data_IF_209046391126
#
_entry.id   IF_209046391126
#
_cell.length_a   1.000
_cell.length_b   1.000
_cell.length_c   1.000
_cell.angle_alpha   90.00
_cell.angle_beta   90.00
_cell.angle_gamma   90.00
#
_symmetry.space_group_name_H-M   'P 1'
#
loop_
_entity.id
_entity.type
_entity.pdbx_description
1 polymer ?
#
# COMPACT_ATOMS: atom_id res chain seq x y z
N UNK A 1 -8.11 15.71 -14.50
CA UNK A 1 -8.03 15.44 -13.04
C UNK A 1 -8.99 15.03 -12.52
N UNK A 2 -8.73 13.77 -11.81
CA UNK A 2 -10.06 12.91 -10.66
C UNK A 2 -10.77 14.06 -9.56
N UNK A 3 -11.76 14.25 -10.28
CA UNK A 3 -12.53 15.17 -9.00
C UNK A 3 -13.52 14.21 -8.57
N UNK A 4 -14.40 15.25 -7.77
CA UNK A 4 -15.05 13.66 -6.64
C UNK A 4 -15.99 13.39 -7.64
N UNK A 5 -16.49 13.86 -8.63
CA UNK A 5 -17.38 13.26 -9.37
C UNK A 5 -17.09 11.51 -10.08
N UNK A 6 -15.29 11.36 -10.62
CA UNK A 6 -14.79 10.33 -10.89
C UNK A 6 -14.13 9.71 -9.45
N UNK A 7 -14.10 10.08 -8.79
CA UNK A 7 -13.70 9.49 -7.43
C UNK A 7 -15.30 8.71 -6.94
N UNK A 8 -16.33 9.37 -7.22
CA UNK A 8 -17.37 8.78 -6.70
C UNK A 8 -17.98 7.35 -7.37
N UNK A 9 -17.30 7.01 -8.79
CA UNK A 9 -17.40 5.69 -9.61
C UNK A 9 -16.77 4.80 -8.96
N UNK A 10 -16.19 4.91 -7.89
CA UNK A 10 -14.91 3.81 -6.75
C UNK A 10 -15.50 3.79 -5.65
N UNK A 11 -16.05 5.07 -5.17
CA UNK A 11 -16.69 5.16 -3.44
C UNK A 11 -17.61 4.95 -3.38
N UNK A 12 -18.29 3.93 -2.22
CA UNK A 12 -19.32 3.17 -1.89
C UNK A 12 -20.21 4.36 -1.69
N UNK A 13 -21.24 4.26 -1.61
CA UNK A 13 -22.18 5.15 -2.13
C UNK A 13 -23.04 5.56 -0.34
N UNK A 14 -22.50 4.43 0.77
CA UNK A 14 -23.09 5.18 2.07
C UNK A 14 -21.56 5.89 2.80
N UNK A 15 -20.47 6.17 2.34
CA UNK A 15 -19.44 6.98 2.38
C UNK A 15 -18.94 8.08 1.82
N UNK A 16 -19.28 9.23 2.75
CA UNK A 16 -19.40 10.72 1.96
C UNK A 16 -17.93 11.18 2.30
N UNK A 17 -17.34 11.95 0.81
CA UNK A 17 -16.44 12.28 0.74
C UNK A 17 -16.34 13.51 2.01
N UNK A 18 -14.75 13.66 2.60
CA UNK A 18 -14.55 15.17 2.56
C UNK A 18 -13.58 15.53 2.19
N UNK A 19 -13.86 16.78 1.21
CA UNK A 19 -12.46 17.76 0.87
C UNK A 19 -11.69 18.20 1.82
N UNK A 20 -10.39 17.56 1.59
CA UNK A 20 -9.33 17.86 2.73
C UNK A 20 -8.45 19.04 1.82
N UNK A 21 -7.80 19.23 0.50
CA UNK A 21 -6.91 20.04 -0.14
C UNK A 21 -6.87 19.47 -1.28
N UNK A 22 -6.88 20.28 -2.45
CA UNK A 22 -6.40 19.39 -3.70
C UNK A 22 -6.39 18.33 -3.98
N UNK A 23 -6.73 17.98 -4.36
CA UNK A 23 -6.06 15.98 -4.65
C UNK A 23 -6.57 15.39 -3.57
N UNK A 24 -6.71 15.50 -2.55
CA UNK A 24 -6.44 14.73 -0.93
C UNK A 24 -8.48 14.96 -0.44
N UNK A 25 -8.94 13.85 -0.83
CA UNK A 25 -9.91 13.87 0.19
C UNK A 25 -9.92 12.19 1.41
N UNK A 26 -10.87 13.16 2.52
CA UNK A 26 -11.16 11.98 3.49
C UNK A 26 -12.37 11.45 3.58
N UNK A 27 -12.32 10.48 4.40
CA UNK A 27 -13.65 9.32 4.71
C UNK A 27 -13.86 9.44 5.78
N UNK A 28 -13.38 10.50 6.70
CA UNK A 28 -13.09 10.98 7.99
C UNK A 28 -13.93 12.14 8.28
N UNK A 29 -14.82 12.22 8.69
CA UNK A 29 -15.50 13.53 9.13
C UNK A 29 -15.18 14.54 9.72
N UNK A 30 -14.26 13.99 10.72
CA UNK A 30 -13.26 14.91 11.89
C UNK A 30 -12.19 14.55 11.78
N UNK A 31 -11.05 15.79 12.12
CA UNK A 31 -9.59 15.05 12.10
C UNK A 31 -9.09 14.44 13.38
N UNK A 32 -10.16 13.64 14.60
CA UNK A 32 -9.72 13.04 15.22
C UNK A 32 -9.08 11.77 15.58
N UNK A 33 -9.19 11.24 14.42
CA UNK A 33 -8.70 9.80 13.72
C UNK A 33 -6.84 9.81 13.50
N UNK A 34 -6.34 10.35 14.22
CA UNK A 34 -4.85 10.68 14.19
C UNK A 34 -4.42 9.24 14.38
N UNK A 35 -3.62 8.96 13.19
CA UNK A 35 -2.86 7.45 13.18
C UNK A 35 -1.67 7.68 13.89
N UNK A 36 -1.32 6.15 14.82
CA UNK A 36 -0.31 6.06 15.33
C UNK A 36 1.22 6.62 14.96
N UNK A 37 1.17 6.81 13.60
CA UNK A 37 1.92 7.21 12.65
C UNK A 37 1.90 8.82 12.36
N UNK A 38 1.40 9.53 13.30
CA UNK A 38 1.05 11.17 12.78
C UNK A 38 2.11 11.33 14.36
N UNK A 39 2.42 10.43 15.10
CA UNK A 39 2.97 10.62 16.61
C UNK A 39 4.74 10.75 15.99
N UNK A 40 5.29 11.31 16.92
CA UNK A 40 6.64 12.02 16.47
C UNK A 40 7.71 11.04 16.22
N UNK A 41 7.81 9.79 16.15
CA UNK A 41 8.29 8.51 15.48
C UNK A 41 8.71 8.58 13.95
N UNK A 42 7.06 8.77 13.49
CA UNK A 42 7.14 8.28 11.82
C UNK A 42 8.08 9.13 10.71
N UNK A 43 8.84 10.22 11.58
CA UNK A 43 9.57 10.98 10.23
C UNK A 43 11.03 10.52 10.26
N UNK A 44 11.48 9.52 11.57
CA UNK A 44 12.56 9.26 12.13
C UNK A 44 12.53 7.65 11.38
N UNK A 45 11.82 6.82 11.44
CA UNK A 45 10.90 5.23 10.75
C UNK A 45 11.25 5.45 9.32
N UNK A 46 10.33 6.57 8.82
CA UNK A 46 11.25 6.82 7.48
C UNK A 46 12.23 7.17 6.65
N UNK A 47 13.00 8.27 7.76
CA UNK A 47 14.38 7.95 7.40
C UNK A 47 15.61 6.97 7.39
N UNK A 48 14.97 6.01 8.50
CA UNK A 48 15.47 4.53 8.85
C UNK A 48 15.34 3.26 7.54
N UNK A 49 13.88 3.68 7.57
CA UNK A 49 13.21 2.34 6.99
C UNK A 49 13.59 2.86 5.51
N UNK A 50 13.50 4.28 4.64
CA UNK A 50 13.82 4.51 3.03
C UNK A 50 15.85 4.31 3.21
N UNK A 51 16.49 3.90 3.52
CA UNK A 51 17.47 3.77 3.59
C UNK A 51 17.90 2.73 2.36
N UNK A 52 18.28 2.95 1.28
CA UNK A 52 18.81 1.22 0.37
C UNK A 52 19.46 0.59 0.78
N UNK A 53 21.09 1.08 1.62
CA UNK A 53 21.81 0.47 2.40
C UNK A 53 21.34 -0.38 3.36
N UNK A 54 20.37 0.46 4.13
CA UNK A 54 20.30 -0.36 5.52
C UNK A 54 19.17 -1.67 5.31
N UNK A 55 18.09 -1.38 3.99
CA UNK A 55 17.41 -2.39 3.34
C UNK A 55 18.33 -3.46 3.00
N UNK A 56 19.17 -3.14 2.24
CA UNK A 56 20.28 -4.44 1.69
C UNK A 56 20.74 -4.95 2.77
N UNK A 57 21.54 -4.26 3.79
CA UNK A 57 22.57 -5.49 4.55
C UNK A 57 21.68 -5.99 5.73
N UNK A 58 20.56 -5.26 6.49
CA UNK A 58 19.70 -6.14 7.22
C UNK A 58 18.51 -7.14 6.44
N UNK A 59 17.49 -6.48 5.75
CA UNK A 59 16.67 -7.30 5.15
C UNK A 59 16.79 -8.22 4.48
N UNK A 60 18.44 -7.72 3.31
CA UNK A 60 18.69 -8.75 2.56
C UNK A 60 17.82 -8.07 0.91
N UNK A 61 17.17 -7.12 0.50
CA UNK A 61 16.59 -6.78 -0.60
C UNK A 61 16.99 -5.40 -0.93
N UNK A 62 17.08 -5.08 -2.14
CA UNK A 62 17.11 -3.59 -2.87
C UNK A 62 15.74 -2.84 -3.13
N UNK A 63 15.65 -1.33 -2.43
CA UNK A 63 14.60 -0.72 -2.37
C UNK A 63 14.10 -0.69 -3.99
N UNK A 64 15.05 -0.76 -4.82
CA UNK A 64 14.55 -0.56 -6.32
C UNK A 64 13.63 -1.44 -6.67
N UNK A 65 13.56 -2.91 -5.74
CA UNK A 65 12.37 -4.05 -6.00
C UNK A 65 11.22 -3.43 -5.85
N UNK A 66 10.96 -2.52 -4.77
CA UNK A 66 9.20 -2.15 -4.81
C UNK A 66 8.95 -1.47 -5.93
N UNK A 67 9.77 -0.25 -6.29
CA UNK A 67 9.65 0.48 -7.90
C UNK A 67 9.46 -0.43 -8.75
N UNK A 68 10.44 -1.87 -9.17
CA UNK A 68 9.53 -2.73 -9.79
C UNK A 68 8.61 -3.21 -9.93
N UNK A 69 8.03 -3.71 -9.05
CA UNK A 69 6.68 -4.57 -8.49
C UNK A 69 5.64 -3.54 -9.18
N UNK A 70 5.77 -2.25 -8.22
CA UNK A 70 4.74 -1.04 -8.63
C UNK A 70 4.68 -1.10 -10.18
N UNK A 71 5.76 -0.68 -11.00
CA UNK A 71 5.98 -0.71 -12.42
C UNK A 71 5.25 -2.02 -13.12
N UNK A 72 5.45 -3.44 -12.75
CA UNK A 72 4.61 -4.63 -12.77
C UNK A 72 2.97 -4.50 -12.92
N UNK A 73 2.73 -4.01 -11.53
CA UNK A 73 1.59 -3.83 -10.80
C UNK A 73 0.80 -2.75 -11.90
N UNK A 74 1.22 -1.29 -12.59
CA UNK A 74 0.84 -0.64 -13.17
C UNK A 74 0.77 -1.10 -14.77
N UNK A 75 1.43 -1.87 -14.93
CA UNK A 75 1.21 -2.49 -16.21
C UNK A 75 0.86 -3.49 -16.47
N UNK A 76 -0.23 -4.14 -15.99
CA UNK A 76 -0.92 -5.78 -15.47
C UNK A 76 -2.17 -5.39 -16.03
N UNK A 77 -2.79 -4.39 -16.24
CA UNK A 77 -3.58 -3.84 -16.78
C UNK A 77 -3.51 -2.75 -17.62
N UNK A 78 -4.32 -2.94 -18.44
CA UNK A 78 -4.01 -1.34 -19.63
C UNK A 78 -5.58 -0.35 -19.28
N UNK A 79 -6.08 -1.10 -18.56
CA UNK A 79 -7.79 -0.37 -18.36
C UNK A 79 -7.71 -0.38 -16.90
N UNK A 80 -8.73 0.30 -16.45
CA UNK A 80 -9.69 0.24 -15.01
C UNK A 80 -9.04 1.35 -14.28
N UNK A 81 -9.10 1.61 -12.83
CA UNK A 81 -8.76 1.52 -11.36
C UNK A 81 -7.52 0.90 -10.73
N UNK A 82 -6.81 1.59 -10.32
CA UNK A 82 -5.82 0.73 -9.62
C UNK A 82 -5.56 1.27 -8.04
N UNK A 83 -5.48 0.82 -7.20
CA UNK A 83 -5.39 1.01 -6.15
C UNK A 83 -4.36 0.75 -5.36
N UNK A 84 -3.73 1.97 -4.57
CA UNK A 84 -2.52 1.59 -3.02
C UNK A 84 -2.65 1.77 -1.96
N UNK A 85 -3.43 0.28 -1.54
CA UNK A 85 -3.65 0.08 -0.27
C UNK A 85 -2.69 0.18 0.94
N UNK A 86 -2.63 1.42 1.80
CA UNK A 86 -1.46 1.95 2.71
C UNK A 86 -0.06 2.38 2.03
N UNK A 87 -0.66 3.07 0.72
CA UNK A 87 0.35 3.86 0.07
C UNK A 87 1.80 4.51 0.42
N UNK A 88 1.34 5.08 2.27
CA UNK A 88 2.37 5.55 2.87
C UNK A 88 2.86 7.02 2.53
N UNK A 89 3.94 7.60 2.27
CA UNK A 89 5.19 8.68 2.25
C UNK A 89 4.97 8.04 0.20
N UNK A 90 5.04 7.23 -0.15
CA UNK A 90 5.08 6.69 -1.94
C UNK A 90 7.05 7.13 -1.88
N UNK A 91 7.43 6.80 -0.35
CA UNK A 91 8.98 7.00 -0.67
C UNK A 91 9.93 5.88 -1.87
N UNK A 92 9.50 4.91 -2.20
CA UNK A 92 10.30 4.12 -3.54
C UNK A 92 9.35 3.95 -4.63
N UNK A 93 8.13 4.30 -4.36
CA UNK A 93 7.20 3.85 -5.16
C UNK A 93 6.71 5.16 -6.20
N UNK A 94 7.04 6.48 -5.45
CA UNK A 94 6.69 7.82 -6.25
C UNK A 94 7.19 8.14 -7.82
N UNK A 95 8.40 7.74 -8.28
CA UNK A 95 8.95 7.70 -9.92
C UNK A 95 8.02 6.52 -10.83
N UNK A 96 7.53 5.83 -10.29
CA UNK A 96 6.57 4.16 -10.74
C UNK A 96 4.98 5.14 -11.50
N UNK A 97 4.33 5.84 -10.30
CA UNK A 97 3.30 6.67 -10.29
C UNK A 97 3.13 8.09 -11.13
N UNK A 98 4.19 8.66 -10.72
CA UNK A 98 4.94 9.89 -11.49
C UNK A 98 4.99 9.13 -13.42
N UNK A 99 5.92 8.40 -13.86
CA UNK A 99 5.92 7.95 -14.83
C UNK A 99 4.58 7.50 -15.93
N UNK A 100 3.47 7.23 -15.02
CA UNK A 100 1.94 6.47 -15.27
C UNK A 100 0.91 7.47 -15.39
N UNK A 101 0.46 7.97 -16.58
CA UNK A 101 -0.41 9.14 -17.41
C UNK A 101 -1.68 8.13 -17.49
N UNK A 102 -1.93 6.89 -17.46
CA UNK A 102 -2.69 6.21 -18.47
C UNK A 102 -3.94 5.78 -17.15
N UNK A 103 -3.54 5.19 -16.48
CA UNK A 103 -4.23 4.31 -14.92
C UNK A 103 -5.22 6.05 -14.31
N UNK A 104 -6.53 5.60 -13.62
CA UNK A 104 -6.81 6.42 -12.50
C UNK A 104 -6.22 5.42 -11.29
N UNK A 105 -5.57 6.21 -10.24
CA UNK A 105 -5.00 5.74 -9.17
C UNK A 105 -5.58 6.19 -7.95
N UNK A 106 -5.91 5.74 -6.87
CA UNK A 106 -6.44 6.11 -5.91
C UNK A 106 -5.37 5.37 -5.18
N UNK A 107 -4.70 6.47 -3.90
CA UNK A 107 -3.74 6.57 -3.09
C UNK A 107 -4.15 6.53 -2.02
N UNK A 108 -4.49 5.66 -1.08
CA UNK A 108 -4.94 5.66 -0.22
C UNK A 108 -4.08 5.05 1.23
N UNK A 109 -4.24 6.11 2.32
CA UNK A 109 -3.21 6.02 3.60
C UNK A 109 -4.10 6.38 5.11
N UNK A 110 -4.18 5.95 6.26
CA UNK A 110 -4.69 6.47 7.31
C UNK A 110 -4.14 7.51 7.79
N UNK A 111 -2.80 7.93 7.40
CA UNK A 111 -1.99 8.89 7.74
C UNK A 111 -2.28 10.16 6.47
N UNK A 112 -2.99 11.22 7.09
CA UNK A 112 -3.13 12.01 6.51
C UNK A 112 -1.49 12.84 5.98
N UNK A 113 -0.55 13.14 7.24
CA UNK A 113 0.50 13.69 7.38
C UNK A 113 1.50 12.58 6.20
N UNK A 114 1.07 11.17 5.59
CA UNK A 114 2.10 10.74 4.75
C UNK A 114 1.47 10.98 3.53
N UNK A 115 0.16 10.75 3.62
CA UNK A 115 -0.35 11.16 1.91
C UNK A 115 0.19 13.11 1.34
N UNK A 116 0.50 13.67 2.26
CA UNK A 116 0.62 15.26 2.32
C UNK A 116 2.14 14.89 1.46
N UNK A 117 3.13 14.04 2.39
CA UNK A 117 4.55 13.78 2.06
C UNK A 117 4.50 12.66 0.39
N UNK A 118 3.43 12.17 0.21
CA UNK A 118 3.27 11.50 -0.97
C UNK A 118 2.95 12.47 -2.53
N UNK A 119 2.04 13.56 -1.88
CA UNK A 119 1.77 14.30 -2.81
C UNK A 119 2.65 15.30 -3.43
N UNK A 120 3.55 16.02 -1.83
CA UNK A 120 4.51 16.57 -2.05
C UNK A 120 5.62 15.58 -3.37
N UNK A 121 6.16 14.64 -2.75
CA UNK A 121 6.76 13.78 -3.93
C UNK A 121 6.60 13.97 -5.31
N UNK A 122 5.38 14.03 -5.32
CA UNK A 122 4.98 13.96 -6.86
C UNK A 122 4.73 14.71 -7.64
N UNK A 123 5.01 16.29 -6.39
CA UNK A 123 4.95 17.76 -7.36
C UNK A 123 6.25 18.05 -7.69
N UNK A 124 7.12 17.31 -6.56
CA UNK A 124 8.63 17.44 -6.65
C UNK A 124 9.33 16.75 -8.22
N UNK A 125 8.43 15.84 -8.51
CA UNK A 125 8.81 14.81 -9.65
C UNK A 125 8.81 15.28 -11.09
N UNK A 126 7.21 16.22 -10.88
CA UNK A 126 6.50 16.36 -12.17
C UNK A 126 6.30 17.87 -12.26
N UNK A 127 6.19 18.67 -10.93
CA UNK A 127 6.21 20.06 -10.97
C UNK A 127 4.60 19.89 -10.60
N UNK A 128 3.82 18.84 -10.86
CA UNK A 128 2.43 18.90 -10.13
C UNK A 128 2.48 17.44 -9.95
N UNK A 129 0.90 17.44 -9.25
CA UNK A 129 0.08 16.02 -9.15
C UNK A 129 -0.45 15.30 -9.92
N UNK A 130 -0.10 14.52 -10.86
CA UNK A 130 -0.62 14.02 -11.92
C UNK A 130 -2.45 13.98 -11.69
N UNK A 131 -2.71 14.12 -13.18
CA UNK A 131 -4.07 14.30 -12.51
C UNK A 131 -5.52 13.16 -12.82
N UNK A 132 -4.72 12.13 -13.53
CA UNK A 132 -4.98 10.59 -12.90
C UNK A 132 -4.72 10.05 -11.78
N UNK A 133 -4.29 10.95 -10.48
CA UNK A 133 -4.17 10.23 -9.13
C UNK A 133 -5.03 11.31 -8.12
N UNK A 134 -5.70 10.36 -7.46
CA UNK A 134 -6.07 11.26 -6.25
C UNK A 134 -5.58 10.29 -4.83
N UNK A 135 -5.49 11.31 -3.65
CA UNK A 135 -5.45 10.81 -2.25
C UNK A 135 -6.81 10.17 -1.33
N UNK A 136 -6.53 9.29 -1.01
CA UNK A 136 -7.83 9.28 0.11
C UNK A 136 -7.46 8.83 1.65
N UNK A 137 -7.76 9.69 2.26
CA UNK A 137 -7.29 9.09 3.89
C UNK A 137 -8.76 8.28 4.38
N UNK A 138 -8.37 6.94 4.56
CA UNK A 138 -8.75 6.18 4.99
C UNK A 138 -8.04 4.66 5.74
N UNK A 139 -8.89 3.59 6.22
CA UNK A 139 -8.33 2.36 6.05
C UNK A 139 -8.00 1.21 5.54
N UNK A 140 -7.23 0.85 5.43
CA UNK A 140 -6.77 -0.28 4.42
C UNK A 140 -7.74 -1.45 4.63
N UNK A 141 -7.85 -1.51 6.46
CA UNK A 141 -8.35 -3.02 7.40
C UNK A 141 -10.45 -2.39 6.87
N UNK A 142 -10.53 -1.11 5.97
CA UNK A 142 -11.93 -0.87 5.52
C UNK A 142 -12.23 -0.19 4.37
N UNK A 143 -12.26 -1.02 3.43
CA UNK A 143 -11.65 -0.19 2.08
C UNK A 143 -13.41 0.46 1.95
N UNK A 144 -13.34 1.85 1.63
CA UNK A 144 -14.11 3.03 1.68
C UNK A 144 -14.89 2.62 -0.06
N UNK A 145 -14.89 1.66 -0.79
CA UNK A 145 -14.44 1.17 -2.22
C UNK A 145 -15.82 0.34 -2.72
N UNK A 146 -16.78 0.44 -3.94
CA UNK A 146 -17.35 -0.35 -3.95
C UNK A 146 -17.01 -1.74 -4.04
N UNK A 147 -17.28 -3.19 -4.36
CA UNK A 147 -16.86 -4.48 -4.81
C UNK A 147 -16.60 -4.04 -5.76
N UNK A 148 -15.26 -4.78 -6.67
CA UNK A 148 -14.91 -4.88 -8.15
C UNK A 148 -14.94 -3.64 -8.80
N UNK A 149 -14.40 -2.43 -7.83
CA UNK A 149 -13.73 -1.73 -8.36
C UNK A 149 -12.71 -1.04 -9.28
N UNK A 150 -11.29 -1.76 -8.87
CA UNK A 150 -10.24 -2.32 -9.38
C UNK A 150 -9.57 -3.27 -10.06
N UNK A 151 -8.84 -3.10 -10.78
CA UNK A 151 -8.38 -3.95 -11.59
C UNK A 151 -6.84 -4.59 -11.47
N UNK A 152 -6.36 -3.10 -10.21
CA UNK A 152 -4.95 -3.72 -10.11
C UNK A 152 -4.97 -3.26 -8.65
N UNK A 153 -5.02 -3.66 -7.23
CA UNK A 153 -4.90 -3.27 -6.24
C UNK A 153 -3.08 -3.49 -6.05
N UNK A 154 -2.37 -2.36 -5.14
CA UNK A 154 -1.02 -2.83 -4.84
C UNK A 154 -1.40 -2.55 -3.04
N UNK A 155 -0.02 -3.39 -2.27
CA UNK A 155 -0.08 -2.78 -1.19
C UNK A 155 1.32 -3.55 -0.60
N UNK A 156 1.81 -2.36 -0.51
CA UNK A 156 3.24 -2.61 0.18
C UNK A 156 3.66 -2.24 1.39
N UNK A 157 4.36 -3.57 2.09
CA UNK A 157 5.21 -3.17 3.62
C UNK A 157 4.16 -3.11 4.38
N UNK A 158 2.48 -3.56 4.71
CA UNK A 158 1.64 -3.05 5.61
C UNK A 158 1.23 -4.61 6.16
N UNK A 159 1.32 -5.63 5.64
CA UNK A 159 0.92 -6.71 6.00
C UNK A 159 1.43 -7.09 7.31
N UNK A 160 3.00 -6.93 7.69
CA UNK A 160 3.62 -7.36 8.90
C UNK A 160 3.51 -6.40 9.91
N UNK A 161 2.86 -5.20 9.80
CA UNK A 161 2.08 -4.33 10.92
C UNK A 161 1.03 -4.69 11.31
N UNK A 162 -0.11 -5.57 10.96
CA UNK A 162 -1.40 -6.12 10.54
C UNK A 162 -1.36 -7.25 11.72
N UNK A 163 -1.96 -6.95 12.87
CA UNK A 163 -2.11 -8.89 13.53
C UNK A 163 -3.43 -9.19 13.40
N UNK A 164 -4.27 -9.10 12.01
CA UNK A 164 -5.09 -9.72 11.57
C UNK A 164 -5.12 -9.58 10.12
N UNK A 165 -4.41 -10.22 9.05
CA UNK A 165 -4.26 -9.74 7.58
C UNK A 165 -5.78 -10.42 6.48
N UNK A 166 -6.03 -11.23 7.28
CA UNK A 166 -7.35 -12.24 6.85
C UNK A 166 -8.33 -10.91 6.29
N UNK A 167 -8.80 -9.67 7.11
CA UNK A 167 -10.06 -9.18 6.89
C UNK A 167 -9.28 -8.31 5.93
N UNK A 168 -8.22 -7.92 5.30
CA UNK A 168 -7.97 -6.56 4.48
C UNK A 168 -7.72 -7.61 3.20
N UNK A 169 -7.11 -8.51 3.29
CA UNK A 169 -7.02 -9.57 2.43
C UNK A 169 -8.54 -10.13 1.34
N UNK A 170 -9.39 -10.12 2.21
CA UNK A 170 -11.11 -10.14 2.28
C UNK A 170 -11.47 -9.09 1.25
N UNK A 171 -11.06 -7.57 2.35
CA UNK A 171 -11.10 -6.51 1.66
C UNK A 171 -10.73 -6.11 0.06
N UNK A 172 -9.02 -6.92 -0.20
CA UNK A 172 -8.68 -6.70 -1.41
C UNK A 172 -9.46 -7.64 -2.26
N UNK A 173 -9.86 -8.80 -1.77
CA UNK A 173 -10.74 -9.57 -3.09
C UNK A 173 -11.70 -9.20 -3.25
N UNK A 174 -12.54 -8.45 -2.57
CA UNK A 174 -13.98 -7.85 -2.87
C UNK A 174 -13.74 -6.83 -3.47
N UNK A 175 -12.53 -5.78 -3.29
CA UNK A 175 -12.50 -4.57 -4.34
C UNK A 175 -12.32 -4.88 -5.74
N UNK A 176 -11.65 -6.21 -6.15
CA UNK A 176 -10.88 -6.64 -7.12
C UNK A 176 -11.65 -6.52 -8.07
N UNK A 177 -11.77 -6.30 -9.47
CA UNK A 177 -12.71 -6.75 -10.42
C UNK A 177 -12.49 -7.79 -11.30
N UNK A 178 -12.93 -8.56 -12.11
CA UNK A 178 -12.84 -9.92 -12.68
C UNK A 178 -12.01 -9.52 -13.73
N UNK A 179 -10.67 -10.63 -13.58
CA UNK A 179 -9.28 -10.74 -14.07
C UNK A 179 -8.40 -9.45 -13.63
N UNK A 180 -8.64 -9.22 -12.60
CA UNK A 180 -7.65 -8.00 -11.40
C UNK A 180 -6.91 -9.11 -11.07
N UNK A 181 -6.00 -8.30 -10.96
CA UNK A 181 -4.44 -8.54 -9.94
C UNK A 181 -4.28 -8.02 -8.87
N UNK A 182 -3.39 -8.25 -7.47
CA UNK A 182 -2.94 -8.03 -6.15
C UNK A 182 -1.53 -8.18 -6.24
N UNK A 183 -0.61 -6.89 -5.95
CA UNK A 183 1.02 -7.09 -5.70
C UNK A 183 1.12 -6.69 -4.22
N UNK A 184 1.60 -7.64 -3.21
CA UNK A 184 1.97 -7.12 -2.39
C UNK A 184 3.51 -7.30 -2.02
N UNK A 185 4.09 -6.75 -0.60
CA UNK A 185 5.30 -7.06 -0.06
C UNK A 185 5.35 -6.62 1.30
N UNK A 186 6.03 -7.56 1.92
CA UNK A 186 5.61 -7.97 3.52
C UNK A 186 7.23 -8.62 4.17
N UNK A 187 7.63 -8.26 5.62
CA UNK A 187 8.67 -8.49 5.74
C UNK A 187 8.23 -9.79 6.43
N UNK A 188 8.96 -10.73 6.37
CA UNK A 188 8.73 -12.49 7.08
C UNK A 188 10.30 -12.77 7.94
N UNK A 189 9.63 -13.64 8.51
CA UNK A 189 11.11 -14.56 9.20
C UNK A 189 11.13 -15.73 7.87
N UNK A 190 12.73 -15.77 7.70
CA UNK A 190 13.66 -16.06 6.58
C UNK A 190 14.94 -17.03 6.98
N UNK A 191 15.46 -17.32 8.67
CA UNK A 191 15.92 -17.60 8.99
C UNK A 191 17.27 -16.91 8.55
N UNK A 192 17.32 -15.87 9.23
CA UNK A 192 18.05 -14.55 9.10
C UNK A 192 18.23 -14.16 10.10
N UNK A 193 19.38 -13.32 10.24
CA UNK A 193 19.91 -12.77 11.39
C UNK A 193 18.85 -11.01 11.83
N UNK A 194 18.28 -10.92 10.56
CA UNK A 194 17.08 -10.06 11.03
C UNK A 194 16.12 -10.23 11.39
N UNK A 195 15.65 -11.79 11.51
CA UNK A 195 14.77 -12.42 12.24
C UNK A 195 14.56 -11.98 13.74
N UNK A 196 15.60 -11.92 14.01
CA UNK A 196 15.85 -11.06 15.87
C UNK A 196 14.92 -9.90 15.80
N UNK A 197 15.45 -8.89 14.69
CA UNK A 197 14.73 -7.60 14.44
C UNK A 197 13.44 -7.82 14.93
N UNK A 198 12.71 -8.56 13.73
CA UNK A 198 11.42 -9.09 13.64
C UNK A 198 10.88 -9.30 15.01
N UNK A 199 11.28 -10.25 15.74
CA UNK A 199 10.81 -10.65 16.67
C UNK A 199 11.16 -9.85 18.29
N UNK A 200 11.96 -8.79 17.67
CA UNK A 200 12.15 -7.71 19.17
C UNK A 200 10.96 -6.36 18.83
N UNK A 201 10.63 -6.15 17.58
CA UNK A 201 9.61 -5.48 17.12
C UNK A 201 8.46 -6.02 17.10
N UNK A 202 8.32 -7.22 17.09
CA UNK A 202 7.19 -7.84 17.62
C UNK A 202 6.55 -8.01 18.97
N UNK A 203 7.75 -8.27 19.71
CA UNK A 203 7.47 -8.15 21.67
C UNK A 203 7.28 -6.44 21.55
N UNK A 204 7.69 -5.29 20.93
CA UNK A 204 6.85 -4.27 21.13
C UNK A 204 5.67 -3.86 20.39
N UNK A 205 5.39 -4.93 20.03
CA UNK A 205 3.97 -4.60 19.52
C UNK A 205 3.81 -3.92 17.99
N UNK A 206 4.88 -3.59 17.36
CA UNK A 206 5.05 -2.81 16.40
C UNK A 206 4.94 -3.74 15.30
N UNK A 207 4.93 -4.62 15.47
CA UNK A 207 4.89 -5.95 13.83
C UNK A 207 4.55 -6.70 14.38
N UNK A 208 4.04 -7.85 13.34
CA UNK A 208 3.36 -9.32 13.63
C UNK A 208 4.55 -10.62 13.01
N UNK A 209 5.53 -11.07 13.45
CA UNK A 209 6.34 -11.75 12.85
C UNK A 209 5.40 -12.96 12.21
N UNK A 210 5.91 -13.38 10.73
CA UNK A 210 5.12 -14.74 10.06
C UNK A 210 6.05 -15.23 9.49
N UNK A 211 6.68 -16.34 9.41
CA UNK A 211 7.34 -16.99 8.00
C UNK A 211 6.03 -17.64 7.41
N UNK A 212 7.01 -17.63 5.98
CA UNK A 212 6.47 -17.75 4.20
C UNK A 212 5.21 -18.90 4.49
N UNK A 213 5.18 -19.75 5.64
CA UNK A 213 4.10 -21.44 5.81
C UNK A 213 2.78 -20.29 6.22
N UNK A 214 3.02 -19.50 7.54
CA UNK A 214 2.16 -18.87 8.31
C UNK A 214 1.32 -17.57 7.54
N UNK A 215 2.06 -17.13 6.80
CA UNK A 215 1.41 -16.48 5.48
C UNK A 215 0.65 -16.73 4.42
N UNK A 216 1.44 -17.94 3.80
CA UNK A 216 0.71 -18.30 2.94
C UNK A 216 -0.07 -19.68 3.30
N UNK A 217 -0.80 -19.88 3.79
CA UNK A 217 -1.48 -20.16 4.40
C UNK A 217 -3.02 -19.32 5.04
N UNK A 218 -2.51 -17.93 4.49
CA UNK A 218 -4.16 -16.84 5.15
C UNK A 218 -4.21 -17.36 3.64
N UNK A 219 -3.99 -17.06 2.53
CA UNK A 219 -4.13 -17.02 1.32
C UNK A 219 -4.91 -18.12 0.78
N UNK A 220 -3.96 -19.45 0.65
CA UNK A 220 -4.99 -20.36 1.15
C UNK A 220 -6.31 -20.52 1.60
N UNK A 221 -6.01 -20.17 2.95
CA UNK A 221 -7.72 -20.20 3.48
C UNK A 221 -8.55 -19.46 2.89
N UNK A 222 -8.02 -18.18 1.73
CA UNK A 222 -9.25 -17.66 1.50
C UNK A 222 -9.72 -17.81 -0.24
N UNK A 223 -9.10 -18.98 -0.23
CA UNK A 223 -8.87 -19.11 -1.45
C UNK A 223 -8.14 -18.27 -3.10
N UNK A 224 -7.30 -17.59 -2.59
CA UNK A 224 -6.25 -16.52 -3.39
C UNK A 224 -4.96 -17.15 -3.98
N UNK A 225 -5.50 -17.34 -4.95
CA UNK A 225 -3.63 -18.45 -5.51
C UNK A 225 -2.74 -17.46 -6.02
N UNK A 226 -1.74 -16.89 -5.20
CA UNK A 226 -1.04 -16.17 -5.36
C UNK A 226 0.89 -16.88 -5.81
N UNK A 227 1.49 -16.27 -6.60
CA UNK A 227 2.69 -16.24 -6.98
C UNK A 227 3.55 -15.22 -6.10
N UNK A 228 4.87 -15.79 -5.64
CA UNK A 228 5.49 -15.12 -4.96
C UNK A 228 6.81 -15.36 -5.02
N UNK A 229 7.98 -14.81 -4.49
CA UNK A 229 9.56 -14.67 -4.19
C UNK A 229 10.25 -14.32 -3.28
N UNK A 230 10.77 -14.74 -2.72
CA UNK A 230 11.30 -14.03 -1.49
C UNK A 230 12.60 -13.45 -1.57
N UNK A 231 13.38 -12.45 -1.61
CA UNK A 231 14.89 -12.00 -1.41
C UNK A 231 14.66 -11.23 0.39
N UNK A 232 15.75 -12.17 1.02
CA UNK A 232 16.20 -11.73 2.38
C UNK A 232 15.50 -12.23 2.96
N UNK A 233 14.61 -11.15 4.00
CA UNK A 233 13.41 -10.77 4.86
C UNK A 233 11.79 -9.98 4.27
N UNK A 234 12.38 -10.46 2.58
CA UNK A 234 10.91 -9.76 1.96
C UNK A 234 10.98 -10.72 0.93
N UNK A 235 8.73 -10.91 1.33
CA UNK A 235 8.13 -11.67 0.29
C UNK A 235 7.67 -10.51 -0.72
N UNK A 236 7.72 -11.08 -1.66
CA UNK A 236 7.27 -9.81 -3.07
C UNK A 236 6.26 -11.20 -3.65
N UNK A 237 4.66 -10.57 -3.69
CA UNK A 237 3.38 -11.51 -4.27
C UNK A 237 2.49 -11.01 -5.10
N UNK A 238 2.53 -11.49 -5.65
CA UNK A 238 1.35 -11.35 -7.04
C UNK A 238 0.24 -12.18 -6.95
N UNK A 239 -0.92 -11.71 -7.08
CA UNK A 239 -2.28 -13.25 -8.14
C UNK A 239 -1.84 -13.49 -9.52
N UNK A 240 -2.13 -14.33 -9.80
CA UNK A 240 -2.28 -14.29 -11.46
C UNK A 240 -3.77 -13.86 -11.27
N UNK A 241 -3.27 -12.82 -12.70
CA UNK A 241 -4.15 -12.88 -13.45
C UNK A 241 -4.68 -13.78 -14.58
#
# INVERSE_FOLDING_TARGET
>A
MIDEKRLSEVISKNVGLRFVEPHIYSVYQNDENMSSYDKMFGAFYDFVACNRFYNRLVWGYWTGDYYSLCRSALASSTDGWVLDAGCGSLAFTARAYANDTRRSVVLLDQSLRLLRIAKSRLIKLNGHVPGNMVFVHGDALHLPFKPQSFKTIISLNLLHVLKGITGMLQEMRNGLSDGGAIFLTTLIENNRFADRYLRMWGKAGEVVPRNADKLFAVFNALDMPVKYRIKGNMAFISSNA
#
